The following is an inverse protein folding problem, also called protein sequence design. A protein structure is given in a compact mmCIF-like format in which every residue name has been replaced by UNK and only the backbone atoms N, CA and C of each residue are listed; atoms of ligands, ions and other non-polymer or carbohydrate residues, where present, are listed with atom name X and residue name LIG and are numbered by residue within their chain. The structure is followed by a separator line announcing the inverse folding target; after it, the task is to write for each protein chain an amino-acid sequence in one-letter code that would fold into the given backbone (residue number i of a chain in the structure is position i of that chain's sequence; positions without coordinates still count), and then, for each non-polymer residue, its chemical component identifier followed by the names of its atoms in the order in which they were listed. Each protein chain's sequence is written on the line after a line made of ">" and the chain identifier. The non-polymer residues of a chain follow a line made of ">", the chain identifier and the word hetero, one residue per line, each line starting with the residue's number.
data_IF_249140434741
#
_entry.id   IF_249140434741
#
_cell.length_a   1.000
_cell.length_b   1.000
_cell.length_c   1.000
_cell.angle_alpha   90.00
_cell.angle_beta   90.00
_cell.angle_gamma   90.00
#
_symmetry.space_group_name_H-M   'P 1'
#
loop_
_entity.id
_entity.type
_entity.pdbx_description
1 polymer ?
#
# COMPACT_ATOMS: atom_id res chain seq x y z
N UNK A 1 0.45 -4.69 -25.37
CA UNK A 1 1.43 -3.58 -24.11
C UNK A 1 0.81 -4.27 -23.04
N UNK A 2 2.32 -4.42 -21.95
CA UNK A 2 1.85 -4.79 -20.33
C UNK A 2 1.15 -3.91 -19.77
N UNK A 3 0.97 -3.98 -18.57
CA UNK A 3 -0.16 -4.01 -17.48
C UNK A 3 0.90 -2.44 -17.19
N UNK A 4 2.12 -2.33 -16.99
CA UNK A 4 3.28 -1.33 -16.25
C UNK A 4 4.55 -0.73 -17.59
N UNK A 5 4.59 0.58 -17.68
CA UNK A 5 5.48 1.06 -18.68
C UNK A 5 6.92 0.73 -18.46
N UNK A 6 7.29 -0.39 -17.59
CA UNK A 6 8.71 -0.58 -16.90
C UNK A 6 9.04 -1.45 -17.63
N UNK A 7 8.00 -2.44 -18.71
CA UNK A 7 7.81 -3.63 -18.79
C UNK A 7 8.24 -3.81 -20.28
N UNK A 8 9.54 -4.24 -21.15
CA UNK A 8 9.63 -4.52 -22.34
C UNK A 8 9.87 -5.70 -22.66
N UNK A 9 10.30 -6.40 -24.28
CA UNK A 9 11.05 -7.07 -24.81
C UNK A 9 12.14 -6.67 -25.38
N UNK A 10 12.92 -7.63 -24.99
CA UNK A 10 14.64 -7.34 -25.67
C UNK A 10 14.49 -8.42 -26.59
N UNK A 11 15.18 -8.04 -28.05
CA UNK A 11 15.70 -8.81 -29.00
C UNK A 11 15.71 -10.23 -28.77
N UNK A 12 15.82 -10.99 -28.25
CA UNK A 12 15.89 -12.54 -27.92
C UNK A 12 14.25 -13.10 -27.32
N UNK A 13 13.08 -11.90 -27.54
CA UNK A 13 12.01 -12.58 -27.18
C UNK A 13 11.76 -12.06 -25.20
N UNK A 14 12.84 -11.98 -24.75
CA UNK A 14 12.62 -12.08 -22.96
C UNK A 14 12.07 -10.50 -22.49
N UNK A 15 11.55 -11.19 -21.84
CA UNK A 15 10.51 -9.62 -20.57
C UNK A 15 11.43 -9.27 -20.09
N UNK A 16 11.81 -7.79 -20.29
CA UNK A 16 12.38 -7.12 -19.38
C UNK A 16 12.08 -6.09 -18.30
N UNK A 17 12.57 -5.53 -17.70
CA UNK A 17 12.28 -4.85 -16.76
C UNK A 17 13.52 -3.83 -15.75
N UNK A 18 13.12 -2.10 -16.20
CA UNK A 18 13.99 -1.15 -15.84
C UNK A 18 15.91 -1.54 -16.42
N UNK A 19 15.24 -2.41 -17.86
CA UNK A 19 16.54 -2.70 -18.89
C UNK A 19 17.31 -3.90 -18.28
N UNK A 20 17.10 -4.48 -17.56
CA UNK A 20 17.28 -5.86 -17.04
C UNK A 20 16.68 -7.05 -17.82
N UNK A 21 17.37 -7.92 -18.10
CA UNK A 21 16.29 -9.02 -18.92
C UNK A 21 15.82 -9.90 -17.50
N UNK A 22 14.77 -10.59 -17.26
CA UNK A 22 14.61 -11.05 -16.33
C UNK A 22 14.84 -12.74 -15.94
N UNK A 23 15.28 -13.22 -17.40
CA UNK A 23 15.90 -14.52 -16.82
C UNK A 23 17.49 -14.57 -16.72
N UNK A 24 18.10 -13.25 -16.62
CA UNK A 24 19.33 -13.50 -16.19
C UNK A 24 19.50 -12.96 -15.11
N UNK A 25 18.32 -12.21 -14.44
CA UNK A 25 17.88 -12.17 -13.14
C UNK A 25 17.70 -12.94 -12.24
N UNK A 26 16.71 -13.85 -12.76
CA UNK A 26 16.04 -15.31 -12.25
C UNK A 26 17.12 -16.40 -12.29
N UNK A 27 18.41 -16.58 -13.25
CA UNK A 27 19.84 -17.02 -12.69
C UNK A 27 20.50 -16.40 -11.74
N UNK A 28 20.60 -15.11 -11.95
CA UNK A 28 22.02 -14.40 -10.86
C UNK A 28 21.16 -14.83 -9.41
N UNK A 29 19.85 -14.11 -8.82
CA UNK A 29 19.48 -14.13 -7.67
C UNK A 29 18.32 -15.54 -6.93
N UNK A 30 18.09 -16.63 -8.41
CA UNK A 30 17.62 -17.49 -8.10
C UNK A 30 15.94 -17.03 -7.96
N UNK A 31 15.23 -18.09 -7.81
CA UNK A 31 13.41 -17.88 -7.86
C UNK A 31 12.84 -18.21 -6.47
N UNK A 32 11.90 -18.19 -6.04
CA UNK A 32 10.87 -17.34 -6.67
C UNK A 32 11.99 -15.54 -6.49
N UNK A 33 11.55 -14.71 -7.30
CA UNK A 33 12.01 -13.46 -6.53
C UNK A 33 11.33 -12.15 -7.03
N UNK A 34 11.32 -11.50 -6.05
CA UNK A 34 10.66 -9.79 -6.56
C UNK A 34 11.51 -9.03 -7.23
N UNK A 35 11.48 -8.30 -8.39
CA UNK A 35 12.45 -7.40 -8.71
C UNK A 35 11.21 -6.38 -8.96
N UNK A 36 11.65 -4.91 -8.73
CA UNK A 36 11.14 -3.60 -8.53
C UNK A 36 12.16 -2.32 -9.42
N UNK A 37 11.39 -1.78 -10.61
CA UNK A 37 11.66 -0.98 -11.61
C UNK A 37 11.67 0.73 -9.91
N UNK A 38 12.95 1.39 -9.53
CA UNK A 38 13.07 2.08 -8.96
C UNK A 38 12.94 3.32 -9.75
N UNK A 39 12.99 3.13 -10.92
CA UNK A 39 13.00 4.37 -11.76
C UNK A 39 11.06 4.81 -11.54
N UNK A 40 10.15 3.94 -11.84
CA UNK A 40 9.01 3.88 -11.53
C UNK A 40 8.43 3.94 -10.40
N UNK A 41 9.00 3.70 -9.18
CA UNK A 41 8.56 4.14 -8.16
C UNK A 41 8.96 5.24 -7.75
N UNK A 42 9.90 6.27 -8.10
CA UNK A 42 10.19 7.34 -8.09
C UNK A 42 9.49 8.61 -8.91
N UNK A 43 9.42 8.51 -10.22
CA UNK A 43 8.20 8.86 -11.05
C UNK A 43 7.04 9.29 -10.44
N UNK A 44 6.29 8.02 -9.68
CA UNK A 44 4.87 7.91 -9.08
C UNK A 44 5.12 8.83 -7.67
N UNK A 45 5.98 8.53 -7.38
CA UNK A 45 6.48 9.78 -5.80
C UNK A 45 6.43 10.99 -6.86
N UNK A 46 7.17 11.59 -7.33
CA UNK A 46 7.13 12.99 -8.28
C UNK A 46 5.54 13.19 -8.80
N UNK A 47 5.08 12.27 -9.59
CA UNK A 47 4.05 12.61 -9.86
C UNK A 47 2.66 13.26 -8.73
N UNK A 48 2.74 12.56 -7.37
CA UNK A 48 1.90 13.09 -6.12
C UNK A 48 2.88 14.52 -5.71
N UNK A 49 3.62 14.69 -5.87
CA UNK A 49 4.35 15.85 -5.08
C UNK A 49 4.01 16.87 -6.01
N UNK A 50 3.87 16.78 -7.37
CA UNK A 50 3.84 17.67 -8.32
C UNK A 50 2.06 18.00 -8.70
N UNK A 51 1.67 17.06 -8.05
CA UNK A 51 0.33 17.63 -8.33
C UNK A 51 -0.67 18.38 -6.95
N UNK A 52 0.20 18.51 -5.74
CA UNK A 52 -0.09 19.11 -4.69
C UNK A 52 0.81 20.71 -5.10
N UNK A 53 1.90 20.82 -5.80
CA UNK A 53 2.40 21.95 -5.80
C UNK A 53 1.38 22.66 -6.84
N UNK A 54 1.11 21.91 -8.81
CA UNK A 54 0.05 22.41 -9.27
C UNK A 54 -1.62 22.71 -8.90
N UNK A 55 -2.21 22.13 -7.94
CA UNK A 55 -3.03 22.18 -7.88
C UNK A 55 -3.87 22.53 -6.53
N UNK A 56 -2.97 22.61 -5.53
CA UNK A 56 -2.92 22.83 -4.05
C UNK A 56 -1.85 24.01 -3.24
N UNK A 57 -0.75 24.33 -4.28
CA UNK A 57 0.10 25.39 -4.84
C UNK A 57 0.91 24.76 -3.59
N UNK A 58 1.18 23.46 -3.11
CA UNK A 58 2.25 22.98 -2.09
C UNK A 58 1.28 22.57 -0.79
N UNK A 59 0.46 23.20 -0.84
CA UNK A 59 -0.16 23.30 1.05
C UNK A 59 -0.83 21.68 1.26
N UNK A 60 -0.02 20.53 1.32
CA UNK A 60 -0.24 19.37 1.21
C UNK A 60 1.39 17.88 1.35
N UNK A 61 0.95 16.87 1.56
CA UNK A 61 1.65 15.90 0.92
C UNK A 61 1.46 14.24 1.37
N UNK A 62 1.80 13.49 0.25
CA UNK A 62 1.37 12.36 0.37
C UNK A 62 2.78 11.38 0.94
N UNK A 63 1.92 10.69 2.17
CA UNK A 63 2.29 10.01 2.99
C UNK A 63 2.37 8.28 1.95
N UNK A 64 3.91 7.68 1.85
CA UNK A 64 3.64 6.49 1.52
C UNK A 64 3.31 5.65 3.19
N UNK A 65 2.04 4.75 2.41
CA UNK A 65 1.43 3.83 3.22
C UNK A 65 2.39 2.45 3.07
N UNK A 66 3.25 2.39 4.25
CA UNK A 66 4.32 1.61 4.21
C UNK A 66 3.98 -0.31 4.11
N UNK A 67 2.66 -0.30 4.44
CA UNK A 67 2.10 -1.62 4.52
C UNK A 67 1.69 -2.37 3.37
N UNK A 68 1.76 -1.21 1.98
CA UNK A 68 2.36 -2.12 0.77
C UNK A 68 3.29 -2.63 0.75
N UNK A 69 4.43 -2.35 1.04
CA UNK A 69 5.90 -2.98 1.04
C UNK A 69 6.47 -1.99 1.87
N UNK A 70 6.67 -2.88 2.91
CA UNK A 70 7.64 -1.87 4.28
C UNK A 70 9.50 -2.50 4.10
N UNK A 71 10.51 -2.07 3.63
CA UNK A 71 11.53 -2.03 4.00
C UNK A 71 12.25 -0.73 3.80
N UNK A 72 13.50 -0.45 4.12
CA UNK A 72 14.49 0.78 4.37
C UNK A 72 15.13 1.08 3.43
N UNK A 73 15.13 0.50 2.24
CA UNK A 73 15.17 1.28 1.06
C UNK A 73 14.08 1.93 0.55
N UNK A 74 12.71 1.32 0.50
CA UNK A 74 11.26 2.49 0.21
C UNK A 74 11.54 3.24 1.05
N UNK A 75 11.90 3.40 2.38
CA UNK A 75 11.27 4.68 3.28
C UNK A 75 12.90 5.53 3.00
N UNK A 76 13.71 5.35 2.56
CA UNK A 76 15.13 6.09 1.79
C UNK A 76 14.17 6.59 0.72
N UNK A 77 13.78 6.31 -0.31
CA UNK A 77 13.30 6.32 -1.61
C UNK A 77 11.85 7.45 -1.14
N UNK A 78 11.14 7.15 -0.22
CA UNK A 78 9.77 7.88 0.13
C UNK A 78 10.43 9.27 0.58
N UNK A 79 11.56 9.43 1.60
CA UNK A 79 12.34 10.67 2.01
C UNK A 79 13.01 11.23 1.10
N UNK A 80 13.54 10.56 0.31
CA UNK A 80 14.41 11.45 -0.76
C UNK A 80 13.27 11.91 -2.12
N UNK A 81 11.97 11.23 -2.04
CA UNK A 81 11.45 12.02 -2.82
C UNK A 81 10.50 13.16 -2.29
N UNK A 82 10.36 13.58 -1.14
CA UNK A 82 9.67 14.19 -0.39
C UNK A 82 8.60 13.98 0.55
N UNK A 83 8.05 12.72 0.27
CA UNK A 83 7.26 12.13 1.23
C UNK A 83 7.11 12.04 2.95
N UNK A 84 6.09 11.77 3.22
CA UNK A 84 5.72 10.95 4.49
C UNK A 84 5.53 10.03 4.46
N UNK A 85 5.31 9.70 5.36
CA UNK A 85 5.42 7.88 5.81
C UNK A 85 3.87 7.86 6.46
N UNK A 86 3.04 6.86 6.03
CA UNK A 86 1.71 5.38 6.87
C UNK A 86 2.38 4.56 7.69
N UNK A 87 2.43 3.95 8.70
CA UNK A 87 2.80 3.17 9.52
C UNK A 87 1.86 2.81 10.33
N UNK A 88 1.76 1.33 10.47
CA UNK A 88 1.08 0.77 11.43
C UNK A 88 1.06 -0.38 12.80
N UNK A 89 2.71 -0.46 12.72
CA UNK A 89 3.26 -1.69 13.87
C UNK A 89 4.46 -0.77 14.20
N UNK A 90 4.70 -1.11 15.54
CA UNK A 90 6.06 -0.78 15.86
C UNK A 90 7.34 -1.79 15.11
N UNK A 91 6.91 -2.45 14.55
CA UNK A 91 7.88 -3.25 13.13
C UNK A 91 8.01 -2.32 12.48
N UNK A 92 6.90 -1.57 11.17
CA UNK A 92 7.26 -0.55 10.45
C UNK A 92 8.00 0.76 11.05
N UNK A 93 7.88 1.63 12.35
CA UNK A 93 8.54 2.41 12.81
C UNK A 93 9.72 2.38 13.06
N UNK A 94 10.35 1.14 13.22
CA UNK A 94 11.55 0.73 13.53
C UNK A 94 12.30 0.68 12.45
N UNK A 95 11.67 0.32 11.40
CA UNK A 95 12.36 -0.09 9.96
C UNK A 95 12.50 1.53 9.50
N UNK A 96 11.26 2.39 9.39
CA UNK A 96 11.72 4.12 9.21
C UNK A 96 12.80 4.57 9.94
N UNK A 97 12.97 4.26 11.22
CA UNK A 97 14.20 4.53 12.30
C UNK A 97 15.58 3.90 11.73
N UNK A 98 15.13 3.02 11.79
CA UNK A 98 16.50 2.10 10.60
C UNK A 98 16.76 2.33 9.67
N UNK A 99 16.04 2.94 8.94
CA UNK A 99 16.39 3.69 7.44
C UNK A 99 16.76 5.36 7.13
N UNK A 100 16.70 6.22 8.61
CA UNK A 100 17.12 7.44 8.65
C UNK A 100 15.52 8.29 8.06
N UNK A 101 14.63 7.83 8.51
CA UNK A 101 13.77 8.80 7.94
C UNK A 101 12.94 9.87 9.09
N UNK A 102 12.83 10.97 8.49
CA UNK A 102 12.37 12.01 9.36
C UNK A 102 10.75 11.38 10.03
N UNK A 103 11.17 11.40 11.41
CA UNK A 103 10.00 10.57 12.29
C UNK A 103 8.65 12.11 12.26
N UNK A 104 8.73 12.95 12.50
CA UNK A 104 8.43 13.90 12.71
C UNK A 104 7.29 13.80 11.38
N UNK A 105 7.62 13.53 9.95
CA UNK A 105 6.81 13.09 8.77
C UNK A 105 6.12 11.70 8.88
N UNK A 106 6.09 11.15 9.82
CA UNK A 106 5.51 9.78 10.18
C UNK A 106 3.92 10.10 10.48
N UNK A 107 2.95 8.97 10.63
CA UNK A 107 1.79 8.78 10.52
C UNK A 107 1.17 7.46 11.43
N UNK A 108 1.18 7.67 12.67
CA UNK A 108 1.00 6.07 13.13
C UNK A 108 -0.34 5.45 13.14
N UNK A 109 -0.69 4.77 12.25
CA UNK A 109 -2.11 4.07 12.24
C UNK A 109 -2.49 2.91 12.75
N UNK A 110 -3.48 2.25 13.17
CA UNK A 110 -3.68 0.55 13.42
C UNK A 110 -4.93 1.19 14.56
N UNK A 111 -5.48 0.07 14.71
CA UNK A 111 -7.13 -0.12 15.19
C UNK A 111 -6.87 -0.21 17.06
N UNK A 112 -5.61 -0.63 16.94
CA UNK A 112 -5.13 -1.38 18.10
C UNK A 112 -3.82 -1.46 18.64
N UNK A 113 -3.21 -0.06 19.29
CA UNK A 113 -1.75 0.15 18.95
C UNK A 113 -1.91 -0.05 20.56
N UNK A 114 -0.71 -1.04 20.90
CA UNK A 114 -0.24 -1.36 22.51
C UNK A 114 0.31 -0.39 23.17
N UNK A 115 0.03 -0.69 24.02
CA UNK A 115 0.92 0.55 25.20
C UNK A 115 2.51 0.49 24.76
N UNK A 116 3.47 -0.34 24.34
CA UNK A 116 4.78 -0.54 24.23
C UNK A 116 4.81 0.02 23.15
N UNK A 117 4.15 -0.30 21.80
CA UNK A 117 4.50 0.36 20.32
C UNK A 117 4.05 2.34 20.53
N UNK A 118 2.71 2.83 21.61
CA UNK A 118 2.65 4.18 21.58
C UNK A 118 4.03 4.69 22.68
N UNK A 119 4.59 4.07 23.46
CA UNK A 119 5.69 4.31 23.93
C UNK A 119 7.02 4.51 22.81
N UNK A 120 7.20 3.25 22.26
CA UNK A 120 8.10 3.43 21.15
C UNK A 120 8.15 4.89 20.33
N UNK A 121 7.15 4.52 19.33
CA UNK A 121 6.32 5.82 18.44
C UNK A 121 6.98 7.18 18.90
N UNK A 122 6.27 7.30 20.65
CA UNK A 122 6.99 8.47 21.41
C UNK A 122 8.20 8.62 21.35
N UNK A 123 9.27 7.87 21.56
CA UNK A 123 10.54 7.87 22.20
C UNK A 123 11.22 8.10 20.52
N UNK A 124 10.75 7.66 19.83
CA UNK A 124 11.11 7.45 18.13
C UNK A 124 10.60 8.96 17.66
N UNK A 125 10.05 9.79 18.35
CA UNK A 125 9.20 11.29 17.96
C UNK A 125 8.74 11.26 16.00
N UNK A 126 7.56 10.20 16.66
CA UNK A 126 6.65 10.06 15.58
C UNK A 126 5.62 11.33 15.50
N UNK A 127 5.13 11.64 14.20
CA UNK A 127 4.79 13.10 14.28
C UNK A 127 3.53 13.56 14.59
N UNK A 128 2.91 12.35 14.34
CA UNK A 128 1.03 12.04 14.29
C UNK A 128 0.71 10.87 14.54
N UNK A 129 -0.18 10.45 15.86
CA UNK A 129 -1.25 9.63 16.03
C UNK A 129 -2.57 9.68 15.37
N UNK A 130 -2.66 8.78 14.55
CA UNK A 130 -4.43 8.50 13.69
C UNK A 130 -5.01 7.31 15.26
N UNK A 131 -5.50 8.24 15.80
CA UNK A 131 -6.37 7.91 16.32
C UNK A 131 -7.62 6.80 16.19
N UNK A 132 -8.14 5.67 16.73
CA UNK A 132 -8.82 5.36 16.01
C UNK A 132 -10.20 4.85 17.00
N UNK A 133 -10.27 4.71 17.91
CA UNK A 133 -11.00 4.31 19.12
C UNK A 133 -11.12 5.38 20.27
N UNK A 134 -11.47 5.46 21.43
CA UNK A 134 -11.88 6.40 22.88
C UNK A 134 -10.55 5.60 23.58
N UNK A 135 -10.66 4.35 23.74
CA UNK A 135 -9.40 3.71 25.02
C UNK A 135 -8.32 4.52 24.17
N UNK A 136 -8.30 3.59 23.09
CA UNK A 136 -6.75 4.46 22.45
C UNK A 136 -6.14 6.10 22.99
N UNK A 137 -7.18 6.92 23.22
CA UNK A 137 -6.90 8.09 22.89
C UNK A 137 -7.04 8.44 24.55
N UNK A 138 -7.29 7.68 25.59
CA UNK A 138 -7.20 7.66 26.83
C UNK A 138 -5.80 6.89 27.45
N UNK A 139 -5.20 6.52 26.51
CA UNK A 139 -4.14 5.39 27.18
C UNK A 139 -3.03 6.52 26.31
N UNK A 140 -3.08 6.71 25.17
CA UNK A 140 -2.47 7.90 25.05
C UNK A 140 -2.28 9.07 25.90
N UNK A 141 -3.14 9.83 26.24
CA UNK A 141 -2.74 10.35 27.19
C UNK A 141 -2.17 10.82 28.22
N UNK A 142 -2.34 9.87 28.95
CA UNK A 142 -1.67 8.74 29.98
C UNK A 142 -0.29 8.79 29.28
N UNK A 143 0.20 7.71 28.88
CA UNK A 143 1.39 7.46 28.22
C UNK A 143 2.09 8.93 28.27
N UNK A 144 1.73 9.89 27.66
CA UNK A 144 2.12 11.23 27.50
C UNK A 144 2.65 12.16 28.29
N UNK A 145 1.33 11.53 29.35
CA UNK A 145 1.77 12.57 30.69
C UNK A 145 2.59 11.64 31.40
N UNK A 146 3.06 10.48 31.28
CA UNK A 146 3.72 9.27 32.28
C UNK A 146 5.56 9.99 31.67
N UNK A 147 5.43 10.31 30.45
CA UNK A 147 6.52 10.70 29.72
C UNK A 147 7.03 11.64 29.77
N UNK A 148 6.11 12.40 30.20
CA UNK A 148 6.28 14.26 30.16
C UNK A 148 6.44 14.83 28.62
N UNK A 149 5.37 13.79 27.91
CA UNK A 149 5.49 14.40 26.13
C UNK A 149 4.36 14.96 25.45
N UNK A 150 3.91 15.15 24.96
CA UNK A 150 2.46 15.71 23.88
C UNK A 150 2.38 15.09 22.55
N UNK A 151 1.22 14.87 22.19
CA UNK A 151 0.97 13.66 20.90
C UNK A 151 0.48 15.01 19.98
N UNK A 152 0.46 14.87 18.77
CA UNK A 152 -0.46 15.55 17.89
C UNK A 152 -1.18 13.87 17.53
N UNK A 153 -2.35 14.21 17.32
CA UNK A 153 -3.60 13.16 16.88
C UNK A 153 -4.12 13.20 15.93
N UNK A 154 -4.37 12.64 15.34
CA UNK A 154 -5.40 12.44 14.09
C UNK A 154 -6.83 12.13 14.50
N UNK A 155 -7.83 12.04 13.74
CA UNK A 155 -8.93 10.67 14.36
C UNK A 155 -9.78 10.62 13.14
N UNK A 156 -9.77 8.52 12.94
CA UNK A 156 -9.85 8.42 11.87
C UNK A 156 -11.47 8.15 11.88
N UNK A 157 -11.66 8.77 10.90
CA UNK A 157 -13.31 8.81 10.46
C UNK A 157 -13.89 8.09 9.47
N UNK A 158 -15.28 7.28 9.53
CA UNK A 158 -16.15 6.73 9.20
C UNK A 158 -17.36 7.73 8.27
N UNK A 159 -16.88 8.36 7.21
CA UNK A 159 -17.64 9.20 6.37
C UNK A 159 -18.78 8.71 6.03
N UNK A 160 -19.16 6.91 5.97
CA UNK A 160 -20.37 6.64 4.85
C UNK A 160 -20.53 6.20 3.45
N UNK A 161 -19.06 7.12 3.07
CA UNK A 161 -19.27 6.52 1.15
C UNK A 161 -18.81 5.37 1.12
N UNK A 162 -19.73 4.72 0.17
CA UNK A 162 -19.58 3.87 -0.44
C UNK A 162 -18.47 3.67 -2.00
N UNK A 163 -17.34 3.07 -1.93
CA UNK A 163 -16.78 3.45 -2.86
C UNK A 163 -16.72 1.93 -4.03
N UNK A 164 -17.77 1.37 -4.21
CA UNK A 164 -18.25 -0.02 -4.88
C UNK A 164 -17.11 -0.74 -5.14
N UNK A 165 -16.23 -1.32 -4.00
CA UNK A 165 -15.16 -1.92 -3.86
C UNK A 165 -15.46 -3.70 -3.24
N UNK A 166 -14.21 -4.33 -3.24
CA UNK A 166 -14.78 -5.84 -3.22
C UNK A 166 -15.12 -5.68 -1.50
N UNK A 167 -15.85 -6.26 -0.94
CA UNK A 167 -16.25 -6.27 0.20
C UNK A 167 -15.05 -5.92 1.72
N UNK A 168 -13.88 -6.52 1.42
CA UNK A 168 -13.22 -6.67 2.36
C UNK A 168 -12.09 -5.75 2.59
N UNK A 169 -12.16 -5.04 1.41
CA UNK A 169 -11.28 -3.37 1.45
C UNK A 169 -12.49 -2.17 1.33
N UNK A 170 -13.01 -2.32 1.76
CA UNK A 170 -14.64 -1.37 1.79
C UNK A 170 -14.24 -0.92 3.84
N UNK A 171 -13.85 0.56 3.69
CA UNK A 171 -13.34 1.22 5.19
C UNK A 171 -14.08 2.17 5.66
N UNK A 172 -14.82 2.97 4.32
CA UNK A 172 -15.68 3.91 4.69
C UNK A 172 -16.79 3.32 5.51
N UNK A 173 -17.56 2.65 5.35
CA UNK A 173 -18.83 2.35 6.04
C UNK A 173 -18.77 2.25 7.41
N UNK A 174 -20.18 2.06 8.06
CA UNK A 174 -20.32 2.09 9.60
C UNK A 174 -19.52 0.50 9.85
N UNK A 175 -19.89 -0.49 9.46
CA UNK A 175 -19.82 -1.66 9.25
C UNK A 175 -18.52 -1.98 8.99
N UNK A 176 -17.48 -0.93 10.14
CA UNK A 176 -15.95 -1.00 9.75
C UNK A 176 -14.75 -1.11 10.87
N UNK A 177 -14.39 -2.13 11.71
CA UNK A 177 -13.88 -2.18 12.43
C UNK A 177 -12.72 -0.95 12.71
N UNK A 178 -13.11 0.02 11.88
CA UNK A 178 -11.92 1.00 12.19
C UNK A 178 -12.70 2.21 12.35
N UNK A 179 -11.74 3.50 13.33
CA UNK A 179 -12.50 4.68 13.27
C UNK A 179 -13.68 5.11 13.82
N UNK A 180 -14.05 6.36 13.94
CA UNK A 180 -15.65 6.84 14.93
C UNK A 180 -16.23 6.99 13.59
N UNK A 181 -17.68 6.58 13.95
CA UNK A 181 -18.70 6.60 12.90
C UNK A 181 -19.54 8.40 12.54
N UNK A 182 -19.65 9.09 11.82
CA UNK A 182 -20.18 10.38 11.64
C UNK A 182 -21.64 9.91 11.80
N UNK A 183 -22.20 9.39 10.96
CA UNK A 183 -23.55 9.17 11.47
C UNK A 183 -24.19 8.95 12.79
N UNK A 184 -23.78 8.27 13.19
CA UNK A 184 -24.12 8.05 14.86
C UNK A 184 -23.69 9.26 16.31
N UNK A 185 -22.91 9.86 15.36
CA UNK A 185 -22.16 11.29 16.52
C UNK A 185 -21.90 10.56 17.01
N UNK A 186 -20.63 9.27 16.55
CA UNK A 186 -19.57 9.56 17.96
C UNK A 186 -18.45 9.95 17.46
N UNK A 187 -17.59 10.48 16.30
CA UNK A 187 -17.11 11.56 16.31
C UNK A 187 -16.95 12.47 16.37
N UNK A 188 -18.28 13.40 16.89
CA UNK A 188 -18.26 14.68 17.16
C UNK A 188 -18.11 14.28 18.84
N UNK A 189 -18.69 13.23 19.70
CA UNK A 189 -18.52 13.49 20.62
C UNK A 189 -16.84 12.82 20.99
N UNK A 190 -16.21 12.02 20.28
CA UNK A 190 -14.51 12.26 20.60
C UNK A 190 -13.80 13.34 20.33
N UNK A 191 -14.38 14.10 19.09
CA UNK A 191 -13.86 15.43 19.08
C UNK A 191 -13.82 16.48 20.49
N UNK A 192 -14.82 16.32 21.23
CA UNK A 192 -15.55 16.96 22.62
C UNK A 192 -14.29 16.29 23.81
N UNK A 193 -14.35 14.61 24.02
CA UNK A 193 -13.75 13.89 24.24
C UNK A 193 -11.86 14.69 24.90
N UNK A 194 -11.44 14.70 23.41
CA UNK A 194 -10.45 15.36 23.51
C UNK A 194 -9.53 16.44 24.05
N UNK A 195 -10.47 17.84 23.78
CA UNK A 195 -10.20 18.64 24.44
C UNK A 195 -10.43 18.75 25.94
N UNK A 196 -10.61 17.78 26.71
CA UNK A 196 -10.46 17.10 28.18
C UNK A 196 -9.47 16.96 28.57
N UNK A 197 -8.48 16.65 27.52
CA UNK A 197 -6.89 16.14 27.86
C UNK A 197 -5.75 16.36 27.28
N UNK A 198 -4.96 17.08 28.49
CA UNK A 198 -3.65 17.79 28.17
C UNK A 198 -2.22 17.88 27.74
N UNK A 199 -2.19 16.28 27.24
CA UNK A 199 -1.04 15.76 26.63
C UNK A 199 -1.21 15.76 25.01
N UNK A 200 -2.83 15.23 24.57
CA UNK A 200 -3.09 14.90 22.97
C UNK A 200 -3.54 16.73 22.86
N UNK A 201 -3.15 16.78 21.37
CA UNK A 201 -3.49 17.93 20.52
C UNK A 201 -3.86 17.29 19.28
N UNK A 202 -5.27 17.79 18.67
CA UNK A 202 -6.40 17.13 17.51
C UNK A 202 -5.87 17.89 16.90
N UNK A 203 -4.85 18.09 15.46
CA UNK A 203 -4.72 18.78 14.57
C UNK A 203 -5.59 18.88 13.00
N UNK A 204 -5.80 17.23 13.21
CA UNK A 204 -6.04 16.66 12.08
C UNK A 204 -7.49 15.57 11.89
N UNK A 205 -7.77 15.35 11.07
CA UNK A 205 -9.24 14.69 10.74
C UNK A 205 -8.72 13.43 9.59
N UNK A 206 -8.70 12.14 9.58
CA UNK A 206 -8.50 11.00 8.46
C UNK A 206 -9.93 10.29 8.03
N UNK A 207 -9.86 10.31 7.07
CA UNK A 207 -10.66 8.70 6.31
C UNK A 207 -10.21 8.11 5.58
N UNK A 208 -9.90 7.07 5.22
CA UNK A 208 -9.89 6.06 3.92
C UNK A 208 -10.88 5.29 3.65
N UNK A 209 -11.48 5.41 2.45
CA UNK A 209 -12.86 4.97 2.09
C UNK A 209 -13.13 3.17 1.49
N UNK A 210 -11.85 3.09 0.46
CA UNK A 210 -11.73 1.55 0.24
C UNK A 210 -9.72 1.72 -0.38
N UNK A 211 -9.96 0.86 -1.50
CA UNK A 211 -8.74 0.27 -2.11
C UNK A 211 -9.24 -0.01 -3.48
N UNK A 212 -8.33 -0.21 -4.54
CA UNK A 212 -8.48 -0.31 -5.42
C UNK A 212 -9.77 0.43 -6.86
N UNK A 213 -9.80 1.92 -6.12
CA UNK A 213 -10.93 2.74 -6.88
C UNK A 213 -10.55 3.24 -7.54
N UNK A 214 -11.58 3.38 -8.59
CA UNK A 214 -11.09 3.88 -10.02
C UNK A 214 -11.62 5.14 -10.28
N UNK A 215 -12.82 5.15 -9.77
CA UNK A 215 -13.18 6.15 -10.02
C UNK A 215 -13.29 7.78 -8.87
N UNK A 216 -12.94 9.19 -9.38
CA UNK A 216 -13.50 10.16 -8.57
C UNK A 216 -14.05 10.64 -7.25
N UNK A 217 -15.47 10.36 -7.89
CA UNK A 217 -16.31 10.73 -7.20
C UNK A 217 -16.65 10.56 -5.73
N UNK A 218 -16.07 8.97 -5.29
CA UNK A 218 -16.00 8.62 -3.84
C UNK A 218 -15.28 9.91 -3.55
N UNK A 219 -13.99 9.99 -3.66
CA UNK A 219 -13.36 10.75 -3.14
C UNK A 219 -13.23 12.48 -3.03
N UNK A 220 -13.97 13.02 -3.96
CA UNK A 220 -14.64 14.39 -3.90
C UNK A 220 -15.89 14.12 -2.71
N UNK A 221 -16.55 13.54 -2.63
CA UNK A 221 -18.13 12.96 -1.81
C UNK A 221 -16.93 12.88 -0.26
N UNK A 222 -16.26 12.05 -0.14
CA UNK A 222 -15.80 12.14 1.30
C UNK A 222 -15.03 13.62 1.90
N UNK A 223 -14.33 13.91 0.68
CA UNK A 223 -13.50 15.52 0.92
C UNK A 223 -14.85 16.14 1.55
N UNK A 224 -15.48 16.59 0.79
CA UNK A 224 -17.22 17.01 0.98
C UNK A 224 -17.30 16.88 2.24
N UNK A 225 -18.18 15.74 2.38
CA UNK A 225 -18.21 15.52 4.01
C UNK A 225 -17.45 15.18 4.95
N UNK A 226 -16.04 15.93 4.96
CA UNK A 226 -15.41 15.69 5.83
C UNK A 226 -15.02 17.41 6.08
N UNK A 227 -15.23 17.53 5.22
CA UNK A 227 -15.46 20.14 5.68
C UNK A 227 -16.76 19.60 6.00
N UNK A 228 -17.69 18.90 5.86
CA UNK A 228 -18.55 19.56 6.48
C UNK A 228 -18.80 19.29 8.22
N UNK A 229 -17.89 18.48 8.56
CA UNK A 229 -17.67 17.52 9.60
C UNK A 229 -16.56 18.77 10.32
N UNK A 230 -15.80 19.40 9.36
CA UNK A 230 -14.80 20.26 10.08
C UNK A 230 -15.74 21.60 10.34
N UNK A 231 -16.84 21.97 9.35
CA UNK A 231 -17.34 23.37 9.74
C UNK A 231 -18.72 23.23 10.92
N UNK A 232 -18.78 21.93 11.06
CA UNK A 232 -19.73 21.64 12.25
C UNK A 232 -18.86 21.92 13.56
N UNK A 233 -17.75 20.87 13.53
CA UNK A 233 -16.87 21.21 14.54
C UNK A 233 -16.61 22.72 14.87
N UNK A 234 -15.90 23.40 13.85
CA UNK A 234 -15.72 25.03 14.09
C UNK A 234 -17.03 25.92 14.88
N UNK A 235 -18.54 25.89 14.48
CA UNK A 235 -19.49 26.63 14.41
C UNK A 235 -20.06 25.77 15.74
N UNK A 236 -19.50 24.63 16.10
CA UNK A 236 -20.33 24.50 17.63
C UNK A 236 -19.34 24.41 18.88
N UNK A 237 -18.12 23.74 18.17
CA UNK A 237 -17.28 24.33 19.44
C UNK A 237 -15.96 25.44 19.85
N UNK A 238 -16.21 25.98 18.19
CA UNK A 238 -15.15 27.23 17.80
C UNK A 238 -13.80 26.97 17.83
N UNK A 239 -13.41 25.28 17.20
CA UNK A 239 -12.34 25.14 17.20
C UNK A 239 -12.10 24.64 15.46
N UNK A 240 -10.45 24.97 15.03
CA UNK A 240 -10.15 24.93 13.65
C UNK A 240 -9.39 23.67 14.02
N UNK A 241 -9.85 22.71 13.00
CA UNK A 241 -9.01 21.67 12.60
C UNK A 241 -7.93 22.27 11.05
N UNK A 242 -6.74 22.06 10.99
CA UNK A 242 -5.72 22.76 10.44
C UNK A 242 -5.68 21.50 9.56
N UNK A 243 -5.72 20.37 9.25
CA UNK A 243 -5.17 18.98 8.54
C UNK A 243 -5.81 18.18 8.14
N UNK A 244 -6.21 17.80 7.59
CA UNK A 244 -7.00 16.73 6.42
C UNK A 244 -6.61 15.89 5.75
N UNK A 245 -6.53 14.50 6.04
CA UNK A 245 -5.90 13.52 5.71
C UNK A 245 -7.15 12.19 4.77
N UNK A 246 -7.17 12.78 3.37
CA UNK A 246 -8.29 11.57 2.44
C UNK A 246 -7.70 10.36 2.57
N UNK A 247 -6.49 9.61 3.44
CA UNK A 247 -6.19 8.33 3.02
C UNK A 247 -5.59 7.70 1.70
N UNK A 248 -5.92 6.90 0.99
CA UNK A 248 -5.55 6.71 -0.06
C UNK A 248 -6.34 5.63 -0.76
N UNK A 249 -6.18 4.60 -1.63
CA UNK A 249 -7.30 3.87 -1.88
C UNK A 249 -6.99 3.86 -4.16
N UNK A 250 -5.82 4.17 -4.54
CA UNK A 250 -5.91 4.68 -6.11
C UNK A 250 -5.47 3.44 -6.51
N UNK A 251 -6.25 3.01 -7.70
CA UNK A 251 -5.78 2.12 -7.92
C UNK A 251 -4.91 1.43 -8.85
N UNK A 252 -4.81 0.72 -9.56
CA UNK A 252 -3.72 -0.13 -10.35
C UNK A 252 -4.29 -0.78 -11.36
N UNK A 253 -3.19 -1.10 -12.46
CA UNK A 253 -3.78 -1.93 -13.51
C UNK A 253 -2.89 -3.54 -13.16
N UNK A 254 -3.56 -4.61 -12.87
CA UNK A 254 -3.35 -5.63 -12.70
C UNK A 254 -4.00 -6.12 -13.94
N UNK A 255 -4.72 -6.13 -14.99
CA UNK A 255 -5.30 -6.66 -16.14
C UNK A 255 -5.50 -5.62 -17.12
N UNK A 256 -5.26 -6.05 -18.22
CA UNK A 256 -5.65 -5.25 -19.41
C UNK A 256 -7.26 -4.37 -19.41
N UNK A 257 -8.18 -4.82 -18.60
CA UNK A 257 -9.32 -4.41 -18.18
C UNK A 257 -9.62 -3.20 -17.03
N UNK A 258 -8.40 -3.14 -16.07
CA UNK A 258 -8.23 -2.21 -15.51
C UNK A 258 -8.31 -0.75 -16.41
N UNK A 259 -9.08 0.71 -15.57
CA UNK A 259 -8.87 1.65 -15.85
C UNK A 259 -8.24 2.54 -14.90
N UNK A 260 -7.04 2.72 -14.50
CA UNK A 260 -6.68 3.62 -13.57
C UNK A 260 -7.08 5.11 -14.22
N UNK A 261 -7.62 5.81 -12.83
CA UNK A 261 -7.29 7.53 -13.39
C UNK A 261 -6.14 8.37 -12.74
N UNK A 262 -5.41 9.12 -13.95
CA UNK A 262 -4.75 9.17 -13.34
C UNK A 262 -4.46 10.66 -11.89
N UNK A 263 -3.43 10.46 -11.23
CA UNK A 263 -2.99 10.96 -9.95
C UNK A 263 -3.67 12.77 -10.35
N UNK A 264 -3.17 13.21 -11.09
CA UNK A 264 -3.23 14.70 -11.44
C UNK A 264 -5.18 14.84 -11.38
N UNK A 265 -5.59 14.06 -12.18
CA UNK A 265 -7.10 14.28 -12.11
C UNK A 265 -7.64 14.47 -10.75
N UNK A 266 -7.53 13.53 -10.02
CA UNK A 266 -7.44 13.36 -8.26
C UNK A 266 -7.56 14.51 -7.58
N UNK A 267 -6.29 14.73 -8.02
CA UNK A 267 -5.66 16.04 -7.19
C UNK A 267 -6.41 17.53 -7.22
N UNK A 268 -6.49 17.89 -8.96
CA UNK A 268 -7.46 17.91 -9.53
C UNK A 268 -9.29 19.02 -8.71
N UNK A 269 -9.64 17.75 -8.60
CA UNK A 269 -10.98 17.79 -8.37
C UNK A 269 -10.84 17.58 -6.75
N UNK A 270 -10.32 16.95 -5.99
CA UNK A 270 -10.51 16.98 -4.81
C UNK A 270 -10.03 18.29 -4.03
N UNK A 271 -9.01 18.85 -5.04
CA UNK A 271 -8.83 20.54 -4.52
C UNK A 271 -10.10 21.84 -4.59
N UNK A 272 -10.31 21.44 -5.74
CA UNK A 272 -11.74 22.07 -5.59
C UNK A 272 -12.78 22.55 -5.09
N UNK A 273 -12.51 21.10 -4.49
CA UNK A 273 -14.05 20.67 -3.33
C UNK A 273 -13.78 21.03 -1.80
N UNK A 274 -12.57 20.79 -1.75
CA UNK A 274 -11.76 21.32 -0.48
C UNK A 274 -11.99 22.24 -0.35
N UNK A 275 -11.27 23.49 -1.42
CA UNK A 275 -11.41 25.44 -0.89
C UNK A 275 -12.95 25.49 -1.87
N UNK A 276 -13.56 25.02 -2.17
CA UNK A 276 -15.03 25.34 -2.06
C UNK A 276 -15.80 25.02 -0.57
N UNK A 277 -15.58 24.16 -0.36
CA UNK A 277 -16.27 23.71 1.20
C UNK A 277 -15.75 24.47 2.39
N UNK A 278 -14.60 24.81 2.29
CA UNK A 278 -13.60 25.93 3.12
C UNK A 278 -14.09 26.55 3.51
N UNK A 279 -14.33 27.09 1.87
CA UNK A 279 -15.06 28.71 1.52
C UNK A 279 -16.76 29.03 2.48
N UNK A 280 -17.17 27.88 2.45
CA UNK A 280 -18.61 27.92 2.50
C UNK A 280 -18.43 27.68 3.71
N UNK A 281 -17.72 26.88 4.73
CA UNK A 281 -17.85 26.96 6.30
C UNK A 281 -16.99 28.12 7.12
N UNK A 282 -16.38 29.52 6.20
CA UNK A 282 -15.62 30.41 6.61
C UNK A 282 -14.52 29.61 7.27
N UNK A 283 -13.39 28.62 6.92
CA UNK A 283 -12.54 27.73 7.49
C UNK A 283 -11.31 28.03 6.40
N UNK A 284 -10.27 28.43 7.32
CA UNK A 284 -8.56 28.45 6.16
C UNK A 284 -9.08 26.69 5.52
N UNK A 285 -8.18 27.28 4.65
CA UNK A 285 -7.73 25.83 3.62
C UNK A 285 -7.19 25.23 4.46
N UNK A 286 -7.53 24.02 4.80
CA UNK A 286 -6.80 22.78 5.68
C UNK A 286 -5.39 22.30 4.85
N UNK A 287 -4.24 21.77 5.33
CA UNK A 287 -3.00 21.15 4.76
C UNK A 287 -3.75 19.67 4.56
N UNK A 288 -3.46 19.25 3.04
CA UNK A 288 -4.06 18.07 2.73
C UNK A 288 -2.74 16.83 2.78
N UNK A 289 -3.08 15.63 3.20
CA UNK A 289 -1.93 14.50 3.19
C UNK A 289 -3.17 13.61 2.33
N UNK A 290 -2.51 12.44 1.82
CA UNK A 290 -2.99 11.22 1.28
C UNK A 290 -1.93 10.23 1.62
N UNK A 291 -2.57 9.16 1.28
CA UNK A 291 -1.52 7.83 1.82
C UNK A 291 -1.74 6.82 0.92
N UNK A 292 -0.98 7.29 -0.79
CA UNK A 292 -0.85 5.99 -1.85
C UNK A 292 0.36 5.22 -1.15
N UNK A 293 -0.29 3.91 -1.56
CA UNK A 293 0.71 2.72 -1.00
C UNK A 293 0.83 1.82 -2.66
N UNK A 294 -0.34 1.06 -2.54
CA UNK A 294 -0.67 0.39 -4.07
C UNK A 294 0.08 1.00 -5.38
N UNK A 295 -0.47 2.61 -5.33
CA UNK A 295 -0.15 3.05 -6.49
C UNK A 295 1.32 3.60 -6.66
N UNK A 296 2.29 3.33 -5.63
CA UNK A 296 3.72 3.91 -6.18
C UNK A 296 4.63 2.19 -6.13
N UNK A 297 3.85 1.46 -5.79
CA UNK A 297 5.01 0.05 -5.53
C UNK A 297 4.32 -1.40 -6.58
N UNK A 298 2.93 -0.85 -7.04
CA UNK A 298 2.53 -2.18 -7.42
C UNK A 298 2.90 -2.68 -9.25
N UNK A 299 2.86 -1.11 -9.28
CA UNK A 299 3.23 -1.66 -10.95
C UNK A 299 4.45 -1.34 -11.35
N UNK A 300 5.41 -1.36 -10.39
CA UNK A 300 6.55 -1.26 -10.44
C UNK A 300 7.46 -2.36 -9.95
N UNK A 301 6.31 -3.35 -9.80
CA UNK A 301 6.89 -4.72 -9.18
C UNK A 301 6.23 -6.03 -10.04
N UNK A 302 7.67 -6.80 -10.38
CA UNK A 302 6.94 -8.50 -10.73
C UNK A 302 7.49 -9.38 -9.77
N UNK A 303 6.80 -10.91 -9.46
CA UNK A 303 7.39 -11.82 -9.48
C UNK A 303 7.91 -12.69 -10.13
N UNK A 304 9.20 -12.99 -10.54
CA UNK A 304 9.23 -14.54 -11.13
C UNK A 304 9.76 -15.77 -10.46
N UNK A 305 9.17 -16.76 -11.22
CA UNK A 305 8.95 -18.08 -10.73
C UNK A 305 9.54 -19.19 -11.44
N UNK A 306 10.06 -19.86 -11.09
CA UNK A 306 10.78 -20.48 -11.67
C UNK A 306 9.41 -22.26 -12.48
N UNK A 307 9.12 -22.55 -13.51
CA UNK A 307 8.00 -23.87 -13.59
C UNK A 307 9.04 -25.28 -13.37
N UNK A 308 8.39 -25.92 -12.09
CA UNK A 308 9.27 -27.20 -11.81
C UNK A 308 8.48 -28.19 -12.38
N UNK A 309 7.13 -28.09 -12.84
CA UNK A 309 5.61 -29.45 -13.30
C UNK A 309 5.16 -28.50 -14.17
N UNK A 310 4.96 -29.62 -15.29
CA UNK A 310 3.03 -29.21 -16.02
C UNK A 310 2.57 -30.79 -15.66
N UNK A 311 1.34 -30.41 -15.31
CA UNK A 311 0.21 -31.71 -15.11
C UNK A 311 -0.97 -30.63 -15.75
N UNK A 312 -1.51 -31.88 -17.28
CA UNK A 312 -2.53 -31.70 -17.92
C UNK A 312 -3.75 -32.84 -16.87
N UNK A 313 -5.06 -32.18 -16.79
CA UNK A 313 -6.12 -33.42 -16.66
C UNK A 313 -6.67 -33.08 -18.28
N UNK A 314 -7.22 -34.27 -18.92
CA UNK A 314 -8.07 -34.00 -20.04
C UNK A 314 -9.31 -33.57 -20.22
N UNK A 315 -9.79 -32.35 -20.61
CA UNK A 315 -11.00 -32.01 -20.63
C UNK A 315 -11.41 -31.24 -19.64
N UNK A 316 -10.44 -30.74 -18.31
CA UNK A 316 -10.64 -30.33 -17.02
C UNK A 316 -9.72 -28.72 -17.11
N UNK A 317 -8.69 -29.21 -16.69
CA UNK A 317 -7.46 -27.98 -16.79
C UNK A 317 -6.11 -28.40 -16.78
N UNK A 318 -4.82 -27.44 -16.89
CA UNK A 318 -3.68 -27.72 -16.99
C UNK A 318 -3.32 -26.50 -16.05
N UNK A 319 -2.36 -27.67 -14.92
CA UNK A 319 -1.47 -27.21 -13.88
C UNK A 319 -0.18 -26.70 -14.54
N UNK A 320 -0.07 -25.83 -14.13
CA UNK A 320 2.15 -25.41 -14.37
C UNK A 320 2.34 -25.09 -12.79
N UNK A 321 3.03 -25.98 -12.05
CA UNK A 321 3.68 -25.78 -10.55
C UNK A 321 4.69 -25.07 -10.54
N UNK A 322 4.94 -23.86 -9.86
CA UNK A 322 6.08 -23.16 -9.88
C UNK A 322 6.78 -23.21 -8.16
N UNK A 323 8.33 -22.87 -8.39
CA UNK A 323 8.52 -22.70 -7.16
C UNK A 323 8.59 -21.84 -5.77
N UNK A 324 7.50 -20.98 -6.30
CA UNK A 324 6.73 -20.48 -4.96
C UNK A 324 5.30 -20.14 -4.93
N UNK A 325 4.80 -19.33 -4.70
CA UNK A 325 3.10 -19.79 -4.59
C UNK A 325 2.25 -18.66 -2.85
N UNK A 326 1.37 -19.01 -2.44
CA UNK A 326 0.94 -18.61 -1.42
C UNK A 326 1.78 -18.05 -0.71
N UNK A 327 2.69 -18.71 0.04
CA UNK A 327 3.71 -17.82 0.76
C UNK A 327 4.19 -16.64 0.85
N UNK A 328 4.10 -16.74 -0.88
CA UNK A 328 5.13 -14.76 -1.65
C UNK A 328 4.15 -14.47 -2.47
N UNK A 329 2.52 -14.86 -2.40
CA UNK A 329 1.83 -14.32 -3.20
C UNK A 329 0.39 -15.24 -3.24
N UNK A 330 -0.14 -14.26 -1.69
CA UNK A 330 -1.06 -15.21 -1.00
C UNK A 330 -3.07 -14.46 -1.42
N UNK A 331 -2.33 -12.93 -2.32
CA UNK A 331 -3.54 -12.19 -2.77
C UNK A 331 -5.18 -13.09 -3.51
N UNK A 332 -4.34 -14.41 -4.71
CA UNK A 332 -4.99 -14.91 -5.07
C UNK A 332 -6.06 -15.90 -3.99
N UNK A 333 -5.12 -16.61 -3.25
CA UNK A 333 -6.03 -17.72 -2.33
C UNK A 333 -7.15 -16.63 -1.81
N UNK A 334 -6.81 -15.18 -1.05
CA UNK A 334 -7.04 -14.79 -0.08
C UNK A 334 -8.78 -13.96 -0.62
N UNK A 335 -8.52 -12.81 -2.25
CA UNK A 335 -8.97 -12.09 -2.52
C UNK A 335 -9.97 -12.95 -3.87
N UNK A 336 -9.01 -13.67 -4.52
CA UNK A 336 -9.32 -14.25 -6.14
C UNK A 336 -8.77 -13.26 -6.97
N UNK A 337 -7.95 -12.49 -6.57
CA UNK A 337 -6.99 -11.23 -7.17
C UNK A 337 -6.83 -11.71 -8.73
N UNK A 338 -7.56 -10.76 -9.58
CA UNK A 338 -6.47 -11.37 -10.48
C UNK A 338 -5.00 -10.43 -11.54
N UNK A 339 -3.90 -11.46 -11.86
CA UNK A 339 -3.04 -10.82 -12.10
C UNK A 339 -2.60 -11.35 -13.49
N UNK A 340 -1.62 -10.28 -14.26
CA UNK A 340 -1.16 -10.85 -15.42
C UNK A 340 -0.35 -11.43 -15.20
N UNK A 341 0.13 -13.29 -16.29
CA UNK A 341 1.16 -13.84 -16.01
C UNK A 341 1.74 -13.99 -17.46
N UNK A 342 2.91 -13.27 -17.85
CA UNK A 342 3.71 -13.59 -18.76
C UNK A 342 5.00 -15.09 -18.79
N UNK A 343 5.09 -15.30 -19.64
CA UNK A 343 6.24 -16.42 -20.07
C UNK A 343 7.53 -15.25 -20.50
N UNK A 344 8.32 -15.04 -19.47
CA UNK A 344 9.12 -14.37 -19.33
C UNK A 344 10.40 -15.05 -20.32
N UNK A 345 10.50 -15.40 -20.75
CA UNK A 345 11.22 -16.03 -21.95
C UNK A 345 10.64 -16.53 -23.45
N UNK A 346 9.14 -16.21 -23.34
CA UNK A 346 8.61 -15.55 -24.69
C UNK A 346 7.77 -15.06 -24.73
N UNK A 347 8.35 -13.52 -23.99
CA UNK A 347 7.30 -12.61 -24.25
C UNK A 347 6.66 -12.21 -25.03
N UNK A 348 8.00 -12.13 -26.76
CA UNK A 348 7.25 -11.76 -27.87
C UNK A 348 6.19 -12.66 -28.64
N UNK A 349 5.95 -14.01 -27.89
CA UNK A 349 4.73 -14.63 -28.29
C UNK A 349 3.50 -14.55 -28.23
N UNK A 350 2.66 -14.38 -28.96
CA UNK A 350 1.46 -14.86 -28.50
C UNK A 350 1.01 -15.95 -27.37
N UNK A 351 -0.08 -15.38 -26.50
CA UNK A 351 -0.55 -16.32 -25.67
C UNK A 351 -1.67 -17.40 -26.33
N UNK A 352 -1.26 -18.16 -26.30
CA UNK A 352 -1.87 -19.41 -27.01
C UNK A 352 -2.14 -20.62 -26.14
N UNK A 353 -1.89 -20.84 -24.70
CA UNK A 353 -2.45 -21.68 -23.86
C UNK A 353 -2.83 -21.40 -22.82
N UNK A 354 -3.94 -21.94 -22.17
CA UNK A 354 -4.18 -21.80 -20.93
C UNK A 354 -4.42 -22.62 -20.08
N UNK A 355 -3.70 -22.19 -18.25
CA UNK A 355 -3.03 -22.63 -17.36
C UNK A 355 -3.72 -21.95 -16.29
N UNK A 356 -3.82 -23.05 -15.56
CA UNK A 356 -3.83 -22.70 -13.61
C UNK A 356 -2.09 -22.67 -13.23
N UNK A 357 -1.66 -21.81 -12.76
CA UNK A 357 -0.60 -21.60 -11.81
C UNK A 357 -0.80 -21.99 -10.40
N UNK A 358 0.38 -22.87 -10.02
CA UNK A 358 0.16 -23.51 -9.03
C UNK A 358 1.10 -23.12 -8.29
N UNK A 359 0.96 -22.63 -6.97
CA UNK A 359 2.15 -22.83 -5.81
C UNK A 359 3.04 -24.45 -5.55
N UNK A 360 4.41 -24.52 -4.81
CA UNK A 360 4.36 -25.66 -4.10
C UNK A 360 4.34 -25.88 -2.98
N UNK A 361 2.97 -24.83 -2.60
CA UNK A 361 2.68 -25.87 -0.51
C UNK A 361 2.05 -26.49 -0.44
N UNK A 362 2.13 -27.28 0.76
CA UNK A 362 0.98 -28.44 0.87
C UNK A 362 -0.46 -27.92 1.20
N UNK A 363 -0.94 -27.32 0.11
CA UNK A 363 -2.36 -26.69 0.50
C UNK A 363 -3.10 -26.85 -0.96
N UNK A 364 -4.33 -26.96 -1.01
CA UNK A 364 -5.12 -27.05 -2.07
C UNK A 364 -5.17 -25.73 -2.80
N UNK A 365 -5.37 -24.88 -2.09
CA UNK A 365 -6.18 -23.92 -2.03
C UNK A 365 -4.74 -22.90 -2.55
N UNK A 366 -3.57 -23.06 -2.80
CA UNK A 366 -1.89 -22.66 -3.28
C UNK A 366 -2.16 -22.57 -4.99
N UNK A 367 -3.01 -21.64 -5.29
CA UNK A 367 -2.96 -20.96 -6.67
C UNK A 367 -2.09 -20.07 -6.67
N UNK A 368 -1.97 -19.57 -7.89
CA UNK A 368 -1.14 -17.63 -8.07
C UNK A 368 -2.09 -17.49 -9.17
N UNK A 369 -2.58 -17.91 -10.05
CA UNK A 369 -3.76 -17.40 -11.05
C UNK A 369 -4.36 -19.05 -11.45
N UNK A 370 -5.60 -18.63 -11.89
CA UNK A 370 -6.39 -19.65 -12.27
C UNK A 370 -6.48 -19.04 -14.14
N UNK A 371 -6.97 -19.96 -14.72
CA UNK A 371 -7.46 -19.85 -16.14
C UNK A 371 -6.68 -18.74 -16.82
N UNK A 372 -5.15 -18.62 -16.37
CA UNK A 372 -4.70 -17.94 -17.54
C UNK A 372 -4.19 -17.81 -18.69
N UNK A 373 -4.30 -17.06 -19.79
CA UNK A 373 -3.53 -17.03 -21.25
C UNK A 373 -2.17 -16.78 -20.90
N UNK A 374 -1.15 -17.61 -21.62
CA UNK A 374 0.14 -17.56 -21.20
C UNK A 374 0.69 -17.77 -22.73
N UNK A 375 2.13 -17.74 -23.20
CA UNK A 375 2.43 -18.17 -24.05
C UNK A 375 2.80 -19.74 -23.97
N UNK A 376 3.08 -20.89 -25.02
CA UNK A 376 2.96 -22.28 -24.48
C UNK A 376 4.39 -22.59 -22.66
N UNK A 377 3.87 -23.15 -22.07
CA UNK A 377 5.07 -23.38 -20.88
C UNK A 377 5.29 -24.91 -21.09
N UNK A 378 6.88 -24.71 -21.03
CA UNK A 378 7.85 -26.13 -20.59
C UNK A 378 8.13 -25.70 -19.41
N UNK A 379 8.11 -27.13 -18.81
CA UNK A 379 9.40 -27.08 -17.44
C UNK A 379 10.59 -26.70 -17.58
N UNK A 380 11.17 -25.56 -16.46
CA UNK A 380 12.32 -25.28 -16.38
C UNK A 380 11.99 -23.47 -17.60
N UNK A 381 11.03 -23.00 -17.83
CA UNK A 381 10.66 -21.34 -18.16
C UNK A 381 10.65 -20.85 -17.12
N UNK A 382 10.63 -19.73 -17.19
CA UNK A 382 10.51 -18.32 -16.20
C UNK A 382 8.87 -17.95 -16.47
N UNK A 383 8.06 -17.61 -15.22
CA UNK A 383 7.19 -17.17 -15.51
C UNK A 383 7.21 -15.87 -14.33
N UNK A 384 6.67 -14.53 -15.33
CA UNK A 384 6.37 -13.27 -14.41
C UNK A 384 5.26 -13.23 -14.21
N UNK A 385 4.49 -13.24 -12.66
CA UNK A 385 3.83 -12.38 -12.37
C UNK A 385 3.43 -10.98 -12.10
N UNK A 386 2.82 -9.81 -12.91
CA UNK A 386 3.28 -8.55 -13.01
C UNK A 386 1.92 -7.70 -11.78
N UNK A 387 2.65 -6.79 -11.74
CA UNK A 387 2.10 -6.04 -10.88
C UNK A 387 1.94 -6.03 -9.29
N UNK A 388 3.07 -7.05 -8.97
CA UNK A 388 3.39 -7.18 -7.93
C UNK A 388 4.25 -7.04 -6.68
N UNK A 389 4.03 -5.55 -6.89
CA UNK A 389 5.01 -4.62 -6.35
C UNK A 389 4.50 -4.31 -4.62
N UNK A 390 2.95 -4.29 -4.14
CA UNK A 390 2.46 -4.26 -3.32
C UNK A 390 1.78 -5.32 -2.74
N UNK A 391 1.84 -5.62 -1.61
CA UNK A 391 0.50 -6.45 -0.65
C UNK A 391 1.08 -7.88 -0.91
N UNK A 392 2.57 -8.20 -1.57
CA UNK A 392 3.13 -9.64 -1.82
C UNK A 392 3.98 -9.83 -0.47
N UNK A 393 5.09 -9.24 -0.84
CA UNK A 393 6.13 -9.49 0.12
C UNK A 393 5.55 -8.80 1.56
N UNK A 394 4.92 -7.78 1.97
CA UNK A 394 4.51 -7.91 2.95
C UNK A 394 4.07 -8.47 3.58
N UNK A 395 3.07 -9.31 2.86
CA UNK A 395 1.78 -10.41 3.24
C UNK A 395 2.98 -11.68 3.62
N UNK A 396 4.22 -12.03 2.76
CA UNK A 396 4.49 -13.27 2.83
C UNK A 396 4.79 -13.58 4.19
N UNK A 397 4.73 -15.20 4.29
CA UNK A 397 4.70 -15.90 5.25
C UNK A 397 6.12 -16.90 5.14
N UNK A 398 6.25 -18.00 6.11
CA UNK A 398 7.02 -19.08 6.10
C UNK A 398 5.84 -20.37 6.29
N UNK A 399 5.22 -20.09 5.65
CA UNK A 399 4.34 -21.71 5.93
C UNK A 399 4.63 -22.92 5.04
N UNK A 400 4.86 -24.02 5.48
CA UNK A 400 5.72 -25.07 5.05
C UNK A 400 7.14 -25.14 5.31
N UNK A 401 7.48 -24.15 6.17
CA UNK A 401 8.92 -23.67 6.30
C UNK A 401 9.70 -22.78 4.90
N UNK A 402 8.60 -22.30 4.43
CA UNK A 402 9.25 -22.06 3.41
C UNK A 402 10.37 -20.54 3.19
N UNK A 403 11.21 -20.23 2.58
CA UNK A 403 11.96 -19.28 2.87
C UNK A 403 11.47 -18.09 2.15
N UNK A 404 10.91 -16.65 2.77
CA UNK A 404 10.56 -15.74 1.75
C UNK A 404 11.48 -15.22 0.89
N UNK A 405 11.53 -14.62 0.01
CA UNK A 405 11.85 -14.56 -1.37
C UNK A 405 13.01 -13.04 -1.13
N UNK A 406 14.61 -13.07 -1.92
CA UNK A 406 14.50 -12.05 -2.66
C UNK A 406 13.81 -10.99 -2.78
N UNK A 407 13.96 -9.48 -2.44
CA UNK A 407 14.13 -8.69 -3.47
C UNK A 407 15.28 -7.74 -4.09
N UNK A 408 15.07 -7.93 -5.33
CA UNK A 408 15.99 -6.84 -6.01
C UNK A 408 15.60 -5.85 -6.84
N UNK A 409 16.27 -4.64 -6.63
CA UNK A 409 15.65 -3.28 -7.45
C UNK A 409 16.15 -3.15 -8.39
N UNK A 410 15.86 -2.45 -9.69
CA UNK A 410 16.57 -2.47 -11.11
C UNK A 410 16.48 -1.03 -11.12
N UNK A 411 17.61 -0.44 -12.05
CA UNK A 411 17.40 0.80 -12.97
C UNK A 411 18.43 0.93 -13.40
N UNK A 412 18.15 1.28 -14.78
CA UNK A 412 18.69 2.11 -16.13
C UNK A 412 20.14 0.45 -16.20
N UNK A 413 19.35 -0.83 -16.44
CA UNK A 413 19.99 -2.11 -16.36
C UNK A 413 20.83 -2.24 -15.47
N UNK A 414 20.71 -1.85 -14.33
CA UNK A 414 21.38 -2.63 -13.53
C UNK A 414 20.74 -3.26 -12.12
N UNK A 415 21.00 -4.23 -11.64
CA UNK A 415 20.25 -4.69 -9.78
C UNK A 415 21.04 -4.77 -8.94
N UNK A 416 20.41 -4.73 -8.00
CA UNK A 416 21.34 -4.65 -6.63
C UNK A 416 19.70 -5.27 -5.82
N UNK A 417 20.34 -6.20 -4.59
CA UNK A 417 19.77 -6.82 -3.70
C UNK A 417 19.19 -5.92 -2.40
N UNK A 418 18.08 -5.80 -2.49
CA UNK A 418 17.34 -4.65 -1.15
C UNK A 418 16.72 -5.13 0.16
N UNK A 419 16.52 -6.63 -0.70
CA UNK A 419 16.01 -7.39 0.77
C UNK A 419 16.72 -8.67 0.88
N UNK A 420 17.48 -9.15 1.65
CA UNK A 420 18.11 -10.44 1.02
C UNK A 420 16.81 -11.81 1.14
N UNK A 421 17.32 -12.80 0.60
CA UNK A 421 16.59 -13.96 0.53
C UNK A 421 16.73 -15.00 1.81
N UNK A 422 15.69 -15.13 2.99
CA UNK A 422 15.98 -16.25 3.97
C UNK A 422 16.53 -17.32 3.26
N UNK A 423 17.60 -17.61 4.51
CA UNK A 423 18.13 -19.19 4.62
C UNK A 423 17.17 -20.05 5.47
N UNK A 424 17.87 -21.13 5.55
CA UNK A 424 17.18 -22.05 6.32
C UNK A 424 17.33 -21.69 7.95
N UNK A 425 18.52 -20.88 8.17
CA UNK A 425 19.05 -20.93 8.93
C UNK A 425 18.56 -20.03 9.68
N UNK A 426 17.64 -18.99 8.94
CA UNK A 426 16.98 -17.91 8.90
C UNK A 426 15.54 -18.24 9.70
N UNK A 427 15.27 -19.54 9.15
CA UNK A 427 13.46 -19.75 9.81
C UNK A 427 13.60 -20.75 11.03
N UNK A 428 14.67 -21.40 11.43
CA UNK A 428 14.97 -22.15 12.84
C UNK A 428 15.91 -21.18 13.68
N UNK A 429 15.97 -20.04 13.95
CA UNK A 429 16.67 -19.07 14.34
C UNK A 429 16.35 -18.34 15.42
N UNK A 430 15.41 -18.57 15.92
CA UNK A 430 13.88 -18.94 17.16
C UNK A 430 13.49 -19.66 17.86
N UNK A 431 13.75 -20.65 16.93
CA UNK A 431 13.66 -22.20 17.50
C UNK A 431 14.60 -22.70 18.66
N UNK A 432 13.92 -23.15 19.73
CA UNK A 432 14.74 -23.50 21.03
C UNK A 432 14.73 -24.91 21.17
#
# INVERSE_FOLDING_TARGET
>A
MFVSECLNVNNKGHLTIGGCDTLELAKEFGTPLYVLDETTIRNVCKAYVKSFEKYYHGNGMPLYASKALSCKELCRIAKEEGLGLDVVSGGEIYTAVQAGFPMEKVHFHGNNKTADEIRFALESNVGKFVVDNLYELELLNEICGEMGKKANISFRIKPGVDAHTHNFIRTGQIDSKFGFALETGEAFEAVKKAQMYDNVNLTELHCHIGSQIFDIDPFVTAAEIMLDFMGKIHYELGIVISELNLGGGFGIMYTKDDEPVPYENYMEKVSEAVKAKAKEHGLPVPYIFIEPGRSIVGEAGITLYKVGGKKEIPNVRTYVSVDGGMTDNIRYALYQSAYTVVNAGKADKEPDEIVTVAGKCCESGDLVQEHTKVAKVEVGDTLAVLSTGAYNYSMASNYNRIPRPAIVMVKDGKARVVVKRESYEDIVKNDI
#
